data_IF_269559164602
#
_entry.id   IF_269559164602
#
_cell.length_a   1.000
_cell.length_b   1.000
_cell.length_c   1.000
_cell.angle_alpha   90.00
_cell.angle_beta   90.00
_cell.angle_gamma   90.00
#
_symmetry.space_group_name_H-M   'P 1'
#
loop_
_entity.id
_entity.type
_entity.pdbx_description
1 polymer ?
#
# COMPACT_ATOMS: atom_id res chain seq x y z
N UNK A 1 24.06 2.15 -30.57
CA UNK A 1 24.40 2.83 -29.16
C UNK A 1 22.59 3.08 -28.70
N UNK A 2 22.56 2.08 -28.37
CA UNK A 2 20.53 1.88 -27.66
C UNK A 2 20.29 3.32 -27.03
N UNK A 3 18.92 4.01 -27.31
CA UNK A 3 18.52 4.87 -26.72
C UNK A 3 18.42 5.21 -25.78
N UNK A 4 18.14 4.53 -24.56
CA UNK A 4 18.20 4.48 -23.38
C UNK A 4 19.49 4.08 -22.36
N UNK A 5 19.98 3.42 -23.51
CA UNK A 5 21.85 3.53 -22.75
C UNK A 5 22.30 5.02 -23.48
N UNK A 6 22.28 5.61 -24.19
CA UNK A 6 22.12 7.42 -24.27
C UNK A 6 21.49 7.96 -23.20
N UNK A 7 20.04 7.86 -23.12
CA UNK A 7 19.40 8.69 -22.21
C UNK A 7 20.28 8.38 -20.45
N UNK A 8 20.15 7.35 -19.70
CA UNK A 8 21.46 6.92 -19.02
C UNK A 8 22.52 7.48 -18.44
N UNK A 9 23.76 7.48 -19.99
CA UNK A 9 24.97 8.20 -20.01
C UNK A 9 24.66 9.69 -19.58
N UNK A 10 23.80 10.26 -20.59
CA UNK A 10 23.35 11.57 -20.06
C UNK A 10 23.18 11.89 -18.91
N UNK A 11 22.06 11.42 -18.34
CA UNK A 11 21.73 11.67 -16.92
C UNK A 11 22.77 11.06 -15.48
N UNK A 12 24.11 10.18 -15.68
CA UNK A 12 25.45 9.87 -14.99
C UNK A 12 25.92 10.70 -15.28
N UNK A 13 26.41 11.04 -16.67
CA UNK A 13 27.43 12.18 -16.85
C UNK A 13 27.37 13.69 -16.92
N UNK A 14 26.11 14.14 -16.74
CA UNK A 14 26.26 15.63 -16.76
C UNK A 14 24.76 15.90 -16.02
N UNK A 15 23.83 14.62 -15.66
CA UNK A 15 22.86 15.33 -14.71
C UNK A 15 21.52 15.99 -15.37
N UNK A 16 21.63 15.78 -16.58
CA UNK A 16 20.48 16.11 -17.72
C UNK A 16 19.22 15.86 -16.83
N UNK A 17 18.75 16.99 -16.91
CA UNK A 17 16.98 16.89 -16.57
C UNK A 17 16.44 16.22 -17.83
N UNK A 18 16.43 16.70 -19.05
CA UNK A 18 15.96 16.22 -19.91
C UNK A 18 15.86 14.44 -20.02
N UNK A 19 17.14 13.90 -19.66
CA UNK A 19 17.00 12.83 -20.04
C UNK A 19 16.71 11.96 -18.73
N UNK A 20 16.46 12.73 -17.47
CA UNK A 20 15.84 12.26 -16.29
C UNK A 20 14.48 12.00 -16.61
N UNK A 21 13.24 13.57 -17.02
CA UNK A 21 11.88 13.28 -17.51
C UNK A 21 11.92 12.40 -18.73
N UNK A 22 12.45 11.75 -19.65
CA UNK A 22 12.31 11.08 -20.50
C UNK A 22 12.78 9.76 -19.81
N UNK A 23 13.32 9.63 -19.09
CA UNK A 23 13.38 7.93 -18.28
C UNK A 23 12.46 7.88 -17.29
N UNK A 24 11.88 9.13 -16.39
CA UNK A 24 10.67 9.20 -15.72
C UNK A 24 9.31 8.60 -16.63
N UNK A 25 9.53 9.15 -17.73
CA UNK A 25 8.35 9.38 -18.92
C UNK A 25 8.27 7.48 -19.52
N UNK A 26 9.73 7.05 -19.85
CA UNK A 26 9.55 5.71 -20.33
C UNK A 26 9.32 4.71 -19.10
N UNK A 27 9.82 4.53 -17.96
CA UNK A 27 9.18 3.62 -16.93
C UNK A 27 8.28 4.11 -15.98
N UNK A 28 7.37 4.98 -16.40
CA UNK A 28 5.95 5.81 -15.61
C UNK A 28 5.21 4.52 -15.10
N UNK A 29 5.13 3.03 -16.13
CA UNK A 29 4.37 1.87 -16.16
C UNK A 29 4.80 1.12 -14.76
N UNK A 30 5.92 1.07 -13.97
CA UNK A 30 6.49 0.42 -13.36
C UNK A 30 5.66 1.05 -12.10
N UNK A 31 5.22 2.01 -12.10
CA UNK A 31 4.97 2.61 -10.46
C UNK A 31 3.62 2.38 -10.60
N UNK A 32 2.73 2.06 -11.46
CA UNK A 32 1.29 1.50 -11.76
C UNK A 32 1.61 -0.25 -11.42
N UNK A 33 2.25 -0.49 -11.91
CA UNK A 33 2.36 -1.76 -12.00
C UNK A 33 3.15 -2.39 -10.09
N UNK A 34 3.94 -1.75 -9.72
CA UNK A 34 3.98 -1.29 -8.09
C UNK A 34 2.96 -1.66 -7.36
N UNK A 35 2.01 -0.71 -7.85
CA UNK A 35 0.68 -0.57 -6.59
C UNK A 35 -0.27 -1.76 -7.41
N UNK A 36 -0.35 -1.81 -8.56
CA UNK A 36 -1.35 -3.00 -9.03
C UNK A 36 -0.92 -4.13 -8.05
N UNK A 37 0.29 -4.38 -7.73
CA UNK A 37 0.96 -5.88 -7.53
C UNK A 37 1.00 -6.33 -6.01
N UNK A 38 0.74 -5.19 -5.08
CA UNK A 38 0.23 -4.91 -3.64
C UNK A 38 -0.79 -5.84 -3.36
N UNK A 39 -2.14 -5.91 -4.40
CA UNK A 39 -3.02 -6.42 -4.35
C UNK A 39 -4.08 -5.75 -2.88
N UNK A 40 -3.72 -4.15 -2.73
CA UNK A 40 -4.26 -3.66 -1.78
C UNK A 40 -5.65 -3.31 -2.11
N UNK A 41 -6.51 -3.59 -1.05
CA UNK A 41 -7.79 -3.33 -0.87
C UNK A 41 -7.95 -1.29 -0.45
N UNK A 42 -7.96 -0.70 -1.15
CA UNK A 42 -7.99 0.88 -0.97
C UNK A 42 -9.33 0.84 -0.17
N UNK A 43 -8.98 0.51 1.16
CA UNK A 43 -10.42 0.70 2.14
C UNK A 43 -10.06 1.75 3.67
N UNK A 44 -9.01 2.55 3.10
CA UNK A 44 -8.16 3.60 4.01
C UNK A 44 -7.98 4.74 3.52
N UNK A 45 -7.13 5.65 4.61
CA UNK A 45 -6.73 7.26 4.04
C UNK A 45 -6.40 8.10 2.36
N UNK A 46 -5.67 6.85 1.87
CA UNK A 46 -5.22 7.25 0.82
C UNK A 46 -6.27 6.64 -0.66
N UNK A 47 -6.15 7.00 -1.45
CA UNK A 47 -6.58 7.04 -3.18
C UNK A 47 -6.35 6.36 -3.51
N UNK A 48 -6.05 5.00 -4.75
CA UNK A 48 -5.31 4.89 -5.48
C UNK A 48 -4.24 5.63 -6.50
N UNK A 49 -4.91 6.84 -6.90
CA UNK A 49 -4.21 8.10 -7.33
C UNK A 49 -2.83 8.52 -6.62
N UNK A 50 -3.57 8.38 -5.36
CA UNK A 50 -2.15 8.64 -4.50
C UNK A 50 -0.80 7.90 -4.05
N UNK A 51 -1.20 6.90 -4.11
CA UNK A 51 -0.91 5.51 -4.04
C UNK A 51 0.43 5.34 -5.49
N UNK A 52 -0.57 5.56 -6.43
CA UNK A 52 0.86 6.08 -7.82
C UNK A 52 1.03 6.92 -7.65
N UNK A 53 1.24 8.41 -7.17
CA UNK A 53 1.77 9.24 -7.20
C UNK A 53 3.02 9.04 -6.20
N UNK A 54 2.97 8.16 -4.86
CA UNK A 54 4.19 8.08 -3.75
C UNK A 54 4.58 7.16 -4.66
N UNK A 55 4.34 6.57 -5.30
CA UNK A 55 5.16 5.43 -6.58
C UNK A 55 5.59 5.93 -7.43
N UNK A 56 5.31 7.02 -7.59
CA UNK A 56 6.29 7.85 -8.96
C UNK A 56 7.61 8.35 -8.20
N UNK A 57 7.51 9.08 -7.09
CA UNK A 57 8.28 9.20 -6.24
C UNK A 57 9.52 8.11 -5.81
N UNK A 58 9.00 7.07 -5.62
CA UNK A 58 10.12 5.94 -5.69
C UNK A 58 10.99 5.94 -6.95
N UNK A 59 10.09 6.35 -7.47
CA UNK A 59 10.51 5.55 -9.24
C UNK A 59 11.39 7.11 -9.71
N UNK A 60 11.38 8.04 -9.76
CA UNK A 60 12.17 8.87 -9.11
C UNK A 60 13.59 8.77 -8.22
N UNK A 61 13.54 8.60 -6.98
CA UNK A 61 14.91 7.95 -6.63
C UNK A 61 15.50 6.77 -6.93
N UNK A 62 14.53 5.92 -7.46
CA UNK A 62 15.33 4.37 -8.34
C UNK A 62 16.35 5.23 -9.41
N UNK A 63 15.58 5.88 -10.10
CA UNK A 63 16.13 6.55 -10.87
C UNK A 63 17.70 6.91 -10.89
N UNK A 64 17.69 8.17 -9.85
CA UNK A 64 18.61 8.74 -9.91
C UNK A 64 19.80 8.14 -9.25
N UNK A 65 19.54 7.15 -8.56
CA UNK A 65 20.57 6.15 -7.63
C UNK A 65 21.01 5.02 -8.48
N UNK A 66 20.14 4.64 -9.27
CA UNK A 66 20.46 3.46 -10.39
C UNK A 66 22.02 3.62 -10.88
N UNK A 67 22.13 2.53 -11.02
CA UNK A 67 23.73 2.49 -11.29
C UNK A 67 24.13 0.84 -12.76
N UNK A 68 24.02 1.83 -13.85
CA UNK A 68 23.70 0.82 -15.79
C UNK A 68 24.96 -0.10 -15.39
N UNK A 69 26.05 0.67 -14.92
CA UNK A 69 27.56 -0.53 -14.82
C UNK A 69 27.34 -1.67 -13.68
N UNK A 70 26.30 -1.94 -13.18
CA UNK A 70 26.48 -3.19 -12.41
C UNK A 70 25.61 -4.14 -13.18
N UNK A 71 25.44 -3.98 -14.44
CA UNK A 71 25.01 -5.16 -15.48
C UNK A 71 23.42 -5.58 -14.80
N UNK A 72 23.05 -4.80 -14.15
CA UNK A 72 21.22 -5.64 -13.11
C UNK A 72 20.09 -4.51 -14.09
N UNK A 73 18.93 -4.88 -14.61
CA UNK A 73 18.22 -4.47 -15.52
C UNK A 73 17.47 -3.31 -14.62
N UNK A 74 17.28 -2.26 -14.92
CA UNK A 74 16.39 -1.11 -14.21
C UNK A 74 15.42 -1.56 -13.62
N UNK A 75 14.49 -1.83 -14.39
CA UNK A 75 12.81 -2.26 -13.13
C UNK A 75 13.63 -3.49 -12.66
N UNK A 76 14.55 -4.68 -12.49
CA UNK A 76 14.94 -5.47 -11.41
C UNK A 76 15.25 -4.70 -10.18
N UNK A 77 15.87 -3.65 -10.59
CA UNK A 77 16.39 -2.59 -9.47
C UNK A 77 15.52 -2.06 -9.00
N UNK A 78 14.44 -1.35 -9.80
CA UNK A 78 13.67 -0.28 -9.41
C UNK A 78 12.20 -1.23 -8.67
N UNK A 79 11.78 -1.82 -8.88
CA UNK A 79 10.52 -2.29 -8.80
C UNK A 79 10.37 -2.53 -7.35
N UNK A 80 11.65 -3.46 -6.44
CA UNK A 80 11.23 -3.75 -5.45
C UNK A 80 11.18 -2.17 -4.58
N UNK A 81 11.62 -1.04 -4.77
CA UNK A 81 12.34 -0.20 -3.95
C UNK A 81 11.10 1.00 -3.87
N UNK A 82 10.62 0.89 -5.39
CA UNK A 82 8.96 1.90 -5.92
C UNK A 82 7.99 1.12 -5.03
N UNK A 83 7.76 -0.50 -4.62
CA UNK A 83 7.17 -0.91 -3.81
C UNK A 83 7.28 -0.32 -2.31
N UNK A 84 8.53 -0.30 -1.74
CA UNK A 84 8.97 -0.08 -0.45
C UNK A 84 8.72 0.79 0.02
N UNK A 85 8.56 1.98 -1.06
CA UNK A 85 7.97 3.29 -0.76
C UNK A 85 6.59 3.81 -0.19
N UNK A 86 5.97 2.86 -1.10
CA UNK A 86 4.58 2.69 -1.37
C UNK A 86 4.53 2.21 0.15
N UNK A 87 4.56 0.87 0.39
CA UNK A 87 4.75 0.63 1.64
C UNK A 87 4.65 1.61 2.69
N UNK A 88 5.85 2.34 2.82
CA UNK A 88 6.10 2.96 3.75
C UNK A 88 5.24 4.27 4.02
N UNK A 89 5.00 4.47 3.05
CA UNK A 89 3.44 5.81 2.88
C UNK A 89 2.55 5.16 3.63
N UNK A 90 1.75 3.86 3.48
CA UNK A 90 0.86 3.03 3.82
C UNK A 90 1.23 3.08 5.09
N UNK A 91 2.20 2.53 5.79
CA UNK A 91 2.68 2.48 7.32
C UNK A 91 2.16 3.92 7.93
N UNK A 92 2.64 4.87 7.55
CA UNK A 92 2.68 5.85 8.22
C UNK A 92 1.57 7.32 8.38
N UNK A 93 0.99 6.79 7.16
CA UNK A 93 -0.73 7.41 7.00
C UNK A 93 -1.82 6.44 7.59
N UNK A 94 -2.07 5.18 7.71
CA UNK A 94 -2.69 4.41 8.45
C UNK A 94 -2.32 3.02 8.51
N UNK A 95 -1.78 2.22 9.15
CA UNK A 95 -1.30 0.74 9.55
C UNK A 95 -2.67 0.00 10.21
N UNK A 96 -3.85 0.07 10.18
CA UNK A 96 -4.70 -0.84 10.96
C UNK A 96 -4.07 -2.25 10.70
N UNK A 97 -3.46 -2.71 11.37
CA UNK A 97 -2.70 -4.11 11.92
C UNK A 97 -3.78 -4.92 11.18
N UNK A 98 -3.11 -6.45 10.17
CA UNK A 98 -3.60 -7.40 9.73
C UNK A 98 -4.80 -8.26 10.90
N UNK A 99 -4.30 -7.97 11.94
CA UNK A 99 -4.89 -8.17 13.56
C UNK A 99 -6.38 -7.66 13.44
N UNK A 100 -6.27 -6.47 13.95
CA UNK A 100 -7.49 -5.18 13.48
C UNK A 100 -8.45 -5.85 12.37
N UNK A 101 -8.00 -5.57 11.10
CA UNK A 101 -8.86 -6.06 10.22
C UNK A 101 -9.79 -7.32 10.16
N UNK A 102 -9.24 -8.39 10.92
CA UNK A 102 -9.50 -9.53 11.08
C UNK A 102 -10.76 -9.13 12.17
N UNK A 103 -10.28 -8.55 13.45
CA UNK A 103 -11.27 -8.42 14.47
C UNK A 103 -12.69 -7.62 13.84
N UNK A 104 -12.10 -6.50 12.81
CA UNK A 104 -13.94 -5.75 12.10
C UNK A 104 -14.32 -7.05 11.73
N UNK A 105 -13.75 -7.75 10.22
CA UNK A 105 -14.78 -9.35 9.20
C UNK A 105 -15.42 -9.81 11.07
N UNK A 106 -14.45 -9.99 12.06
CA UNK A 106 -14.99 -10.70 12.82
C UNK A 106 -16.24 -9.95 13.50
N UNK A 107 -16.38 -9.23 14.08
CA UNK A 107 -17.09 -8.39 14.65
C UNK A 107 -18.60 -8.06 13.89
N UNK A 108 -18.00 -7.73 12.22
CA UNK A 108 -19.12 -7.24 11.37
C UNK A 108 -20.10 -9.11 10.48
N UNK A 109 -19.09 -9.42 11.07
CA UNK A 109 -20.02 -11.13 10.58
C UNK A 109 -20.44 -11.98 11.94
N UNK A 110 -20.45 -11.52 13.19
CA UNK A 110 -21.08 -11.86 14.73
C UNK A 110 -21.95 -10.73 14.55
N UNK A 111 -22.52 -9.74 14.20
CA UNK A 111 -23.36 -8.43 14.59
C UNK A 111 -24.45 -9.07 13.41
N UNK A 112 -23.74 -9.34 12.15
CA UNK A 112 -24.87 -10.00 10.89
C UNK A 112 -25.57 -11.53 11.18
N UNK A 113 -24.98 -12.13 12.06
CA UNK A 113 -25.16 -13.26 12.26
C UNK A 113 -26.41 -13.64 13.33
N UNK A 114 -26.16 -12.69 13.96
CA UNK A 114 -26.87 -12.11 15.56
C UNK A 114 -28.20 -11.62 15.08
N UNK A 115 -28.10 -10.57 14.12
CA UNK A 115 -29.34 -9.74 13.41
C UNK A 115 -30.45 -10.54 12.67
N UNK A 116 -29.76 -11.44 11.91
CA UNK A 116 -30.36 -12.25 11.18
C UNK A 116 -31.28 -13.48 12.20
N UNK A 117 -30.73 -13.85 13.28
CA UNK A 117 -31.26 -15.22 14.08
C UNK A 117 -31.82 -14.21 15.20
N UNK A 118 -31.77 -13.06 15.53
CA UNK A 118 -32.73 -12.19 16.58
C UNK A 118 -33.62 -11.89 16.00
N UNK A 119 -34.11 -10.96 14.52
CA UNK A 119 -34.99 -10.23 13.80
C UNK A 119 -34.77 -8.99 14.86
N UNK A 120 -33.70 -8.58 15.39
CA UNK A 120 -33.56 -7.06 16.06
C UNK A 120 -32.01 -6.73 16.08
N UNK A 121 -31.07 -5.62 16.43
CA UNK A 121 -30.21 -5.53 16.67
C UNK A 121 -29.58 -6.44 17.97
N UNK A 122 -28.42 -6.81 18.02
CA UNK A 122 -27.89 -7.28 18.97
C UNK A 122 -27.31 -6.49 20.32
N UNK A 123 -27.33 -6.95 21.22
CA UNK A 123 -26.49 -5.78 22.36
C UNK A 123 -25.16 -6.46 22.63
N UNK A 124 -24.41 -5.79 22.82
CA UNK A 124 -22.64 -6.14 22.86
C UNK A 124 -22.82 -7.34 24.00
N UNK A 125 -23.54 -7.66 24.77
CA UNK A 125 -23.23 -8.89 25.52
C UNK A 125 -23.82 -10.12 24.69
N UNK A 126 -24.39 -10.07 24.08
CA UNK A 126 -25.43 -11.44 22.70
C UNK A 126 -23.61 -11.23 21.97
N UNK A 127 -23.10 -10.05 21.76
CA UNK A 127 -21.87 -10.40 20.20
C UNK A 127 -21.30 -10.80 21.15
N UNK A 128 -20.62 -10.78 22.63
CA UNK A 128 -19.43 -11.24 23.43
C UNK A 128 -19.30 -12.79 23.54
N UNK A 129 -20.80 -12.80 23.71
CA UNK A 129 -20.97 -14.27 24.01
C UNK A 129 -21.14 -15.00 23.22
N UNK A 130 -21.58 -14.79 21.71
CA UNK A 130 -21.39 -15.72 19.85
C UNK A 130 -19.74 -15.27 19.84
N UNK A 131 -18.76 -14.61 19.89
CA UNK A 131 -17.35 -14.42 20.04
C UNK A 131 -16.72 -15.23 20.60
N UNK A 132 -17.10 -15.88 22.09
CA UNK A 132 -16.78 -16.74 22.88
C UNK A 132 -15.89 -15.40 23.93
N UNK A 133 -15.94 -14.25 23.87
CA UNK A 133 -15.32 -12.76 24.60
C UNK A 133 -15.42 -12.20 25.34
N UNK A 134 -15.22 -11.84 26.58
CA UNK A 134 -15.68 -10.93 27.29
C UNK A 134 -15.93 -9.93 26.81
N UNK A 135 -17.18 -8.97 27.28
CA UNK A 135 -17.66 -7.50 26.60
C UNK A 135 -16.84 -6.71 27.28
N UNK A 136 -15.65 -6.98 28.54
CA UNK A 136 -14.60 -5.64 27.81
C UNK A 136 -13.48 -6.09 27.29
N UNK A 137 -13.32 -7.73 26.41
CA UNK A 137 -12.65 -7.30 25.35
C UNK A 137 -13.52 -7.32 24.38
N UNK A 138 -14.83 -7.20 23.84
CA UNK A 138 -15.33 -6.31 22.71
C UNK A 138 -15.59 -5.34 22.98
N UNK A 139 -15.43 -4.29 24.29
CA UNK A 139 -15.46 -3.09 24.20
C UNK A 139 -13.68 -2.76 23.56
N UNK A 140 -13.08 -3.38 23.82
CA UNK A 140 -11.47 -3.22 23.32
C UNK A 140 -11.37 -3.54 22.13
N UNK A 141 -12.40 -4.35 21.09
CA UNK A 141 -12.13 -4.83 20.08
C UNK A 141 -12.89 -4.18 18.91
N UNK A 142 -13.95 -2.93 19.41
CA UNK A 142 -14.91 -1.85 19.16
C UNK A 142 -13.73 -0.62 18.65
N UNK A 143 -13.46 -0.19 20.06
CA UNK A 143 -12.25 1.14 20.31
C UNK A 143 -11.37 0.68 18.97
N UNK A 144 -10.46 -0.04 19.16
CA UNK A 144 -9.73 -0.71 18.33
C UNK A 144 -9.95 -0.70 16.47
N UNK A 145 -10.97 -1.03 16.46
CA UNK A 145 -11.78 -0.87 15.22
C UNK A 145 -12.21 0.57 14.70
N UNK A 146 -12.57 1.35 15.57
CA UNK A 146 -13.08 2.55 15.30
C UNK A 146 -12.28 4.09 15.42
N UNK A 147 -10.89 3.64 16.15
CA UNK A 147 -9.76 4.31 15.96
C UNK A 147 -8.91 4.00 14.77
N UNK A 148 -9.13 3.07 13.38
CA UNK A 148 -8.89 2.98 12.65
C UNK A 148 -9.41 3.49 11.11
#
# INVERSE_FOLDING_TARGET
>A
MDRRSKLWRELKQNGSEQAREQLVSEYAYLAKYAVDRLNLNPSGALSYEDLIGHAVVGLIDAIEKYDPDRGVKFESYALPRIRGEVIDVIRQLDWTPRSVRRRETQLREAYACLEMRLGRSPSDAEVAEHLGISVGELEKMLMDVGQS
#
